data_IF_831212427927
#
_entry.id   IF_831212427927
#
_cell.length_a   1.000
_cell.length_b   1.000
_cell.length_c   1.000
_cell.angle_alpha   90.00
_cell.angle_beta   90.00
_cell.angle_gamma   90.00
#
_symmetry.space_group_name_H-M   'P 1'
#
loop_
_entity.id
_entity.type
_entity.pdbx_description
1 polymer ?
#
# COMPACT_ATOMS: atom_id res chain seq x y z
N UNK A 1 16.43 -4.32 -0.23
CA UNK A 1 16.46 -2.66 -0.84
C UNK A 1 15.43 -2.06 0.10
N UNK A 2 15.62 -0.95 0.88
CA UNK A 2 14.34 -0.02 1.60
C UNK A 2 13.99 0.58 0.48
N UNK A 3 12.75 0.95 0.40
CA UNK A 3 12.56 2.41 -0.86
C UNK A 3 12.86 3.39 -0.29
N UNK A 4 13.69 3.66 0.14
CA UNK A 4 14.35 5.04 0.91
C UNK A 4 14.55 6.07 -0.53
N UNK A 5 14.59 5.38 -1.58
CA UNK A 5 15.44 6.19 -3.00
C UNK A 5 14.78 6.35 -4.35
N UNK A 6 13.44 5.70 -4.21
CA UNK A 6 12.60 5.29 -5.71
C UNK A 6 12.29 6.87 -5.59
N UNK A 7 13.10 7.66 -6.77
CA UNK A 7 13.21 8.83 -7.17
C UNK A 7 11.94 8.62 -7.98
N UNK A 8 10.81 9.88 -7.31
CA UNK A 8 8.95 10.03 -7.58
C UNK A 8 9.53 10.32 -9.10
N UNK A 9 9.49 9.38 -9.92
CA UNK A 9 9.25 9.61 -11.38
C UNK A 9 7.72 9.98 -11.61
N UNK A 10 7.67 10.22 -12.97
CA UNK A 10 5.92 10.58 -13.62
C UNK A 10 5.54 9.09 -14.22
N UNK A 11 6.36 7.64 -14.52
CA UNK A 11 5.93 6.87 -14.53
C UNK A 11 5.30 6.46 -13.65
N UNK A 12 5.67 6.09 -12.01
CA UNK A 12 5.43 6.10 -10.83
C UNK A 12 4.39 6.34 -10.60
N UNK A 13 4.09 7.96 -10.61
CA UNK A 13 2.87 8.38 -10.02
C UNK A 13 1.72 8.11 -11.19
N UNK A 14 1.88 7.65 -12.57
CA UNK A 14 0.68 8.06 -13.70
C UNK A 14 0.22 6.00 -12.95
N UNK A 15 1.35 5.30 -12.68
CA UNK A 15 0.82 3.80 -12.34
C UNK A 15 0.27 3.91 -10.73
N UNK A 16 0.57 4.54 -9.73
CA UNK A 16 -0.20 4.68 -8.59
C UNK A 16 -1.38 5.26 -8.89
N UNK A 17 -1.75 6.43 -10.08
CA UNK A 17 -3.05 6.88 -9.87
C UNK A 17 -3.74 5.79 -10.80
N UNK A 18 -3.50 5.25 -11.74
CA UNK A 18 -3.98 4.16 -12.26
C UNK A 18 -4.26 3.46 -11.13
N UNK A 19 -3.54 2.65 -10.01
CA UNK A 19 -3.97 1.64 -9.14
C UNK A 19 -4.71 2.62 -8.30
N UNK A 20 -4.85 3.72 -8.01
CA UNK A 20 -5.78 4.41 -7.20
C UNK A 20 -7.12 4.50 -7.83
N UNK A 21 -7.31 4.54 -8.95
CA UNK A 21 -8.51 4.53 -9.65
C UNK A 21 -9.00 3.00 -9.93
N UNK A 22 -8.35 1.93 -10.11
CA UNK A 22 -8.51 0.25 -9.71
C UNK A 22 -9.13 0.00 -8.78
N UNK A 23 -8.24 0.12 -7.48
CA UNK A 23 -8.83 0.17 -6.70
C UNK A 23 -10.23 0.96 -5.69
N UNK A 24 -10.52 2.29 -6.50
CA UNK A 24 -11.47 2.63 -6.10
C UNK A 24 -12.98 2.23 -6.66
N UNK A 25 -12.42 1.54 -8.08
CA UNK A 25 -13.52 0.87 -8.90
C UNK A 25 -13.74 -0.55 -7.88
N UNK A 26 -12.91 -1.27 -7.64
CA UNK A 26 -13.08 -1.99 -6.84
C UNK A 26 -12.32 -2.22 -4.93
N UNK A 27 -12.66 -1.82 -4.45
CA UNK A 27 -12.46 -1.32 -3.48
C UNK A 27 -12.15 -2.48 -2.10
N UNK A 28 -12.95 -4.02 -2.82
CA UNK A 28 -12.78 -5.24 -2.09
C UNK A 28 -11.55 -5.89 -2.79
N UNK A 29 -10.75 -5.17 -3.69
CA UNK A 29 -9.53 -6.19 -4.87
C UNK A 29 -8.52 -6.43 -3.64
N UNK A 30 -8.54 -5.63 -2.53
CA UNK A 30 -7.36 -6.41 -1.40
C UNK A 30 -7.59 -7.01 -0.76
N UNK A 31 -8.99 -7.22 -0.52
CA UNK A 31 -9.91 -7.61 1.07
C UNK A 31 -9.22 -9.46 1.07
N UNK A 32 -9.02 -9.68 0.08
CA UNK A 32 -8.92 -11.47 -0.11
C UNK A 32 -7.20 -11.21 0.55
N UNK A 33 -6.64 -10.68 -0.10
CA UNK A 33 -5.05 -10.77 0.28
C UNK A 33 -4.67 -9.72 1.72
N UNK A 34 -5.47 -9.07 2.03
CA UNK A 34 -5.62 -8.48 3.48
C UNK A 34 -5.58 -9.76 4.31
N UNK A 35 -6.72 -10.49 4.06
CA UNK A 35 -7.24 -11.80 4.39
C UNK A 35 -6.07 -12.84 5.05
N UNK A 36 -5.77 -12.79 3.93
CA UNK A 36 -4.12 -14.03 3.78
C UNK A 36 -2.96 -13.10 5.27
N UNK A 37 -3.03 -11.91 5.62
CA UNK A 37 -2.30 -11.79 6.72
C UNK A 37 -2.83 -11.98 8.11
N UNK A 38 -1.74 -12.04 9.02
CA UNK A 38 -2.28 -12.14 10.55
C UNK A 38 -3.07 -11.25 11.03
N UNK A 39 -3.58 -11.53 11.96
CA UNK A 39 -4.86 -10.84 12.09
C UNK A 39 -4.29 -9.52 13.19
N UNK A 40 -2.97 -9.21 12.97
CA UNK A 40 -2.16 -8.04 13.83
C UNK A 40 -1.70 -6.97 12.48
N UNK A 41 -1.50 -7.49 11.75
CA UNK A 41 -1.10 -7.07 10.16
C UNK A 41 -2.34 -6.87 9.12
N UNK A 42 -3.85 -7.53 9.43
CA UNK A 42 -5.00 -7.12 8.72
C UNK A 42 -5.20 -5.66 9.10
N UNK A 43 -5.27 -5.27 10.24
CA UNK A 43 -5.54 -3.86 10.56
C UNK A 43 -4.38 -2.92 9.78
N UNK A 44 -3.09 -2.54 10.06
CA UNK A 44 -2.35 -1.64 9.13
C UNK A 44 -2.23 -1.84 7.73
N UNK A 45 -2.72 -3.22 7.14
CA UNK A 45 -3.10 -3.61 5.73
C UNK A 45 -4.46 -2.78 5.35
N UNK A 46 -5.26 -2.98 6.32
CA UNK A 46 -6.69 -2.30 6.10
C UNK A 46 -6.25 -0.51 5.52
N UNK A 47 -5.44 0.06 6.78
CA UNK A 47 -5.00 1.23 6.63
C UNK A 47 -4.09 1.57 5.20
N UNK A 48 -3.78 0.81 5.09
CA UNK A 48 -3.11 1.06 3.82
C UNK A 48 -3.77 1.44 2.73
N UNK A 49 -4.87 0.11 2.43
CA UNK A 49 -6.13 0.02 1.65
C UNK A 49 -6.67 1.53 1.62
N UNK A 50 -7.27 1.53 3.04
CA UNK A 50 -8.34 2.95 3.21
C UNK A 50 -7.31 4.40 2.74
N UNK A 51 -6.15 4.17 2.85
CA UNK A 51 -5.38 5.46 2.62
C UNK A 51 -5.35 5.61 1.00
N UNK A 52 -5.24 4.81 0.58
CA UNK A 52 -5.54 5.32 -1.31
C UNK A 52 -6.39 5.42 -1.80
N UNK A 53 -7.57 4.88 -0.87
CA UNK A 53 -9.27 5.18 -1.49
C UNK A 53 -9.56 6.74 -0.89
N UNK A 54 -8.58 7.58 -0.48
CA UNK A 54 -8.92 9.27 0.17
C UNK A 54 -8.67 9.69 -1.22
N UNK A 55 -9.15 10.64 -1.55
CA UNK A 55 -9.21 11.93 -2.65
C UNK A 55 -8.16 12.63 -2.66
N UNK A 56 -7.51 12.97 -2.08
CA UNK A 56 -6.48 14.00 -2.02
C UNK A 56 -4.87 13.41 -1.48
N UNK A 57 -5.07 11.97 -1.64
CA UNK A 57 -3.74 11.24 -1.41
C UNK A 57 -2.77 11.41 -2.27
N UNK A 58 -1.93 12.00 -2.75
CA UNK A 58 -0.87 11.13 -3.71
C UNK A 58 0.81 10.78 -3.02
N UNK A 59 1.22 10.35 -4.03
CA UNK A 59 2.31 9.18 -3.38
C UNK A 59 3.59 9.49 -2.69
N UNK A 60 3.73 10.56 -2.76
CA UNK A 60 4.47 10.81 -1.63
C UNK A 60 3.85 11.27 -0.49
N UNK A 61 2.27 11.60 0.12
CA UNK A 61 1.33 11.30 1.55
C UNK A 61 1.55 9.53 1.11
N UNK A 62 0.90 8.83 0.70
CA UNK A 62 1.24 7.47 0.47
C UNK A 62 1.83 6.75 0.68
N UNK A 63 3.32 7.18 0.66
CA UNK A 63 4.87 6.12 1.30
C UNK A 63 5.13 7.13 2.69
N UNK A 64 4.66 8.27 2.91
CA UNK A 64 4.95 8.99 3.85
C UNK A 64 4.06 7.87 5.33
N UNK A 65 2.92 8.04 4.91
CA UNK A 65 1.65 8.17 5.63
C UNK A 65 1.75 6.11 5.65
N UNK A 66 2.37 5.42 4.80
CA UNK A 66 2.48 4.32 4.85
C UNK A 66 4.03 3.79 5.82
N UNK A 67 4.92 4.92 5.70
CA UNK A 67 5.99 4.45 6.72
C UNK A 67 5.48 4.47 7.92
N UNK A 68 4.57 5.54 8.61
CA UNK A 68 3.80 5.53 9.88
C UNK A 68 3.30 4.33 10.04
N UNK A 69 2.21 4.12 9.44
CA UNK A 69 1.66 2.72 9.55
C UNK A 69 2.95 1.79 10.10
N UNK A 70 3.66 1.27 9.38
CA UNK A 70 4.63 0.24 9.77
C UNK A 70 5.71 0.33 10.66
N UNK A 71 5.62 1.67 11.23
CA UNK A 71 6.49 1.70 11.95
C UNK A 71 5.93 1.85 13.78
N UNK A 72 4.40 2.31 13.66
CA UNK A 72 3.67 1.62 14.72
C UNK A 72 3.44 0.03 14.63
N UNK A 73 4.02 -0.63 14.43
CA UNK A 73 3.89 -2.18 14.06
C UNK A 73 5.13 -3.01 14.72
N UNK A 74 4.80 -4.08 15.58
CA UNK A 74 5.74 -5.04 15.74
C UNK A 74 6.74 -5.64 14.38
N UNK A 75 7.74 -6.25 14.24
CA UNK A 75 8.97 -6.27 13.37
C UNK A 75 8.45 -7.48 12.88
N UNK A 76 7.31 -8.87 13.14
CA UNK A 76 6.81 -9.33 12.75
C UNK A 76 5.88 -9.17 11.88
N UNK A 77 4.92 -8.04 12.32
CA UNK A 77 3.58 -7.43 11.27
C UNK A 77 4.51 -6.64 10.49
N UNK A 78 5.33 -6.06 10.27
CA UNK A 78 6.20 -4.72 9.51
C UNK A 78 7.19 -6.05 8.45
N UNK A 79 7.01 -6.91 8.70
CA UNK A 79 7.76 -8.05 7.23
C UNK A 79 6.43 -8.73 6.77
N UNK A 80 5.23 -8.99 7.25
CA UNK A 80 4.01 -9.08 6.55
C UNK A 80 3.50 -8.36 5.63
N UNK A 81 3.50 -7.05 6.29
CA UNK A 81 3.55 -5.62 5.30
C UNK A 81 4.06 -5.16 4.19
N UNK A 82 5.12 -5.81 4.28
CA UNK A 82 6.80 -5.83 3.33
C UNK A 82 5.86 -6.89 2.34
N UNK A 83 5.75 -7.94 2.61
CA UNK A 83 5.18 -8.91 1.36
C UNK A 83 4.18 -8.53 0.83
N UNK A 84 3.16 -7.96 2.03
CA UNK A 84 1.32 -7.39 1.28
C UNK A 84 1.86 -6.67 0.07
N UNK A 85 3.02 -5.60 0.45
CA UNK A 85 3.47 -4.25 -0.33
C UNK A 85 3.46 -5.08 -1.65
N UNK A 86 4.42 -5.56 -1.80
CA UNK A 86 4.52 -6.72 -3.04
C UNK A 86 3.28 -7.39 -4.10
N UNK A 87 2.82 -7.47 -3.69
CA UNK A 87 1.34 -8.40 -3.69
C UNK A 87 0.30 -7.02 -4.11
N UNK A 88 0.10 -5.96 -3.44
CA UNK A 88 -0.11 -5.17 -2.84
C UNK A 88 0.03 -4.36 -4.56
N UNK A 89 1.30 -4.36 -4.65
CA UNK A 89 2.05 -3.57 -6.70
C UNK A 89 1.32 -4.39 -7.67
N UNK A 90 1.46 -5.46 -7.13
CA UNK A 90 1.48 -6.35 -8.37
C UNK A 90 -0.08 -6.56 -8.90
N UNK A 91 -1.09 -6.22 -7.77
CA UNK A 91 -2.46 -6.04 -7.82
C UNK A 91 -2.92 -4.83 -8.67
N UNK A 92 -2.24 -3.94 -7.98
CA UNK A 92 -2.53 -2.81 -8.99
C UNK A 92 -1.68 -2.27 -10.02
N UNK A 93 -0.89 -3.30 -10.49
CA UNK A 93 0.37 -2.80 -11.68
C UNK A 93 1.08 -1.73 -11.48
N UNK A 94 1.64 -1.42 -10.28
CA UNK A 94 2.59 -0.38 -9.84
C UNK A 94 3.49 -0.15 -10.69
N UNK A 95 4.61 -1.44 -10.59
CA UNK A 95 6.06 -1.29 -11.22
C UNK A 95 5.92 -2.32 -12.32
#
# INVERSE_FOLDING_TARGET
>A
MALSSTKVTPDIIEKFNAGKILLKANPTLLDETIGKLSPAAQEPAKKYRDMILKDDVDLEKFMSGGNAIKAGCSSAVQKELEGFKFDFGDILSLW
#
